data_IF_480774419626
#
_entry.id   IF_480774419626
#
_cell.length_a   1.000
_cell.length_b   1.000
_cell.length_c   1.000
_cell.angle_alpha   90.00
_cell.angle_beta   90.00
_cell.angle_gamma   90.00
#
_symmetry.space_group_name_H-M   'P 1'
#
loop_
_entity.id
_entity.type
_entity.pdbx_description
1 polymer ?
#
# COMPACT_ATOMS: atom_id res chain seq x y z
N UNK A 1 -5.19 -41.67 -21.86
CA UNK A 1 -4.23 -41.36 -22.80
C UNK A 1 -4.41 -40.23 -23.34
N UNK A 2 -3.35 -39.50 -23.73
CA UNK A 2 -3.50 -38.07 -24.19
C UNK A 2 -3.70 -38.16 -25.51
N UNK A 3 -4.35 -37.86 -26.65
CA UNK A 3 -4.12 -38.05 -27.61
C UNK A 3 -3.06 -37.61 -28.19
N UNK A 4 -2.01 -36.67 -28.22
CA UNK A 4 -0.39 -36.41 -27.81
C UNK A 4 0.54 -37.44 -27.55
N UNK A 5 -0.02 -38.24 -26.90
CA UNK A 5 1.50 -39.00 -26.46
C UNK A 5 1.74 -40.35 -27.91
N UNK A 6 0.67 -40.05 -28.85
CA UNK A 6 1.47 -41.32 -29.66
C UNK A 6 1.89 -40.37 -31.11
N UNK A 7 1.73 -38.98 -31.12
CA UNK A 7 2.23 -37.85 -31.84
C UNK A 7 3.79 -37.91 -31.94
N UNK A 8 4.71 -37.43 -33.21
CA UNK A 8 5.98 -37.28 -33.30
C UNK A 8 5.77 -35.88 -33.46
N UNK A 9 5.12 -35.08 -33.55
CA UNK A 9 5.15 -33.49 -33.32
C UNK A 9 3.66 -32.96 -32.67
N UNK A 10 4.57 -32.16 -31.41
CA UNK A 10 3.46 -31.38 -30.56
C UNK A 10 3.66 -30.08 -30.43
N UNK A 11 2.62 -29.02 -31.21
CA UNK A 11 2.53 -27.76 -30.74
C UNK A 11 2.03 -27.38 -29.98
N UNK A 12 3.00 -26.69 -29.10
CA UNK A 12 3.01 -25.81 -28.32
C UNK A 12 2.58 -24.50 -28.50
N UNK A 13 1.57 -23.86 -28.47
CA UNK A 13 1.08 -22.31 -28.25
C UNK A 13 1.52 -21.37 -27.06
N UNK A 14 1.44 -20.18 -27.27
CA UNK A 14 1.32 -19.12 -26.51
C UNK A 14 2.68 -19.08 -25.45
N UNK A 15 3.77 -19.92 -26.11
CA UNK A 15 5.63 -19.64 -26.12
C UNK A 15 6.36 -18.90 -26.51
N UNK A 16 6.81 -17.84 -26.45
CA UNK A 16 7.89 -17.11 -27.21
C UNK A 16 9.01 -18.20 -27.89
N UNK A 17 9.86 -18.30 -28.60
CA UNK A 17 10.43 -18.90 -29.44
C UNK A 17 11.93 -18.79 -28.62
N UNK A 18 12.33 -17.80 -28.21
CA UNK A 18 13.62 -17.35 -27.74
C UNK A 18 13.46 -18.44 -26.08
N UNK A 19 12.18 -18.04 -25.52
CA UNK A 19 11.94 -18.19 -24.00
C UNK A 19 11.79 -20.02 -24.33
N UNK A 20 11.52 -20.74 -25.67
CA UNK A 20 11.41 -22.39 -25.39
C UNK A 20 12.71 -22.90 -25.96
N UNK A 21 13.59 -22.11 -26.61
CA UNK A 21 14.94 -22.70 -26.83
C UNK A 21 16.04 -22.45 -25.64
N UNK A 22 15.93 -21.18 -24.86
CA UNK A 22 16.08 -21.67 -23.43
C UNK A 22 15.91 -22.41 -22.01
N UNK A 23 14.66 -22.70 -22.10
CA UNK A 23 14.15 -23.94 -21.49
C UNK A 23 14.71 -24.99 -21.99
N UNK A 24 14.77 -25.33 -23.08
CA UNK A 24 15.32 -26.69 -24.05
C UNK A 24 16.70 -26.38 -23.60
N UNK A 25 17.29 -25.56 -23.88
CA UNK A 25 18.41 -25.77 -23.27
C UNK A 25 18.99 -25.72 -22.12
N UNK A 26 18.11 -25.46 -21.15
CA UNK A 26 18.49 -25.54 -19.50
C UNK A 26 17.80 -27.06 -18.85
N UNK A 27 16.85 -27.58 -19.97
CA UNK A 27 16.68 -29.25 -19.88
C UNK A 27 17.96 -30.16 -19.97
N UNK A 28 18.67 -29.68 -20.66
CA UNK A 28 20.30 -30.42 -21.18
C UNK A 28 21.48 -29.96 -20.75
N UNK A 29 21.25 -28.96 -20.15
CA UNK A 29 22.28 -28.15 -19.18
C UNK A 29 22.42 -27.69 -17.40
N UNK A 30 21.26 -27.84 -17.16
CA UNK A 30 20.95 -27.30 -16.22
C UNK A 30 21.36 -25.93 -15.76
N UNK A 31 21.45 -25.00 -17.02
CA UNK A 31 21.61 -24.00 -16.41
C UNK A 31 21.02 -23.09 -17.50
N UNK A 32 20.87 -21.77 -16.71
CA UNK A 32 20.06 -20.81 -17.37
C UNK A 32 20.29 -19.09 -16.57
N UNK A 33 20.43 -18.28 -17.97
CA UNK A 33 20.93 -16.81 -17.17
C UNK A 33 19.86 -16.12 -17.40
N UNK A 34 18.89 -14.96 -16.18
CA UNK A 34 18.14 -14.51 -16.27
C UNK A 34 18.71 -13.06 -16.52
N UNK A 35 18.12 -12.25 -17.25
CA UNK A 35 18.22 -11.15 -17.66
C UNK A 35 16.87 -10.13 -17.58
N UNK A 36 16.81 -8.68 -17.80
CA UNK A 36 15.61 -7.96 -18.12
C UNK A 36 15.20 -8.02 -18.92
N UNK A 37 15.97 -8.38 -20.48
CA UNK A 37 15.36 -8.65 -21.59
C UNK A 37 14.32 -9.67 -21.94
N UNK A 38 15.08 -11.20 -20.82
CA UNK A 38 14.31 -12.38 -21.40
C UNK A 38 13.51 -12.73 -20.20
N UNK A 39 12.91 -12.06 -18.95
CA UNK A 39 12.62 -12.47 -17.87
C UNK A 39 11.20 -12.34 -18.12
N UNK A 40 10.42 -11.14 -18.72
CA UNK A 40 9.29 -11.01 -19.16
C UNK A 40 8.85 -12.16 -20.36
N UNK A 41 9.72 -12.73 -21.03
CA UNK A 41 9.38 -13.80 -22.02
C UNK A 41 9.64 -15.28 -21.41
N UNK A 42 10.50 -15.66 -20.94
CA UNK A 42 10.94 -16.90 -19.74
C UNK A 42 9.70 -17.08 -18.92
N UNK A 43 9.36 -15.80 -17.71
CA UNK A 43 8.32 -16.23 -16.22
C UNK A 43 7.20 -17.38 -17.38
N UNK A 44 6.60 -16.48 -18.47
CA UNK A 44 5.07 -17.03 -18.66
C UNK A 44 5.46 -18.41 -19.16
N UNK A 45 6.31 -18.44 -19.81
CA UNK A 45 6.81 -20.06 -20.52
C UNK A 45 7.40 -20.85 -19.43
N UNK A 46 8.40 -20.77 -18.32
CA UNK A 46 7.72 -21.34 -17.60
C UNK A 46 7.18 -21.56 -16.14
N UNK A 47 5.81 -20.87 -16.28
CA UNK A 47 4.52 -21.21 -15.51
C UNK A 47 4.04 -21.90 -16.48
N UNK A 48 3.12 -21.79 -18.25
CA UNK A 48 2.47 -23.09 -18.47
C UNK A 48 3.61 -24.29 -18.65
N UNK A 49 4.94 -24.38 -18.66
CA UNK A 49 5.53 -25.51 -18.42
C UNK A 49 5.76 -26.10 -17.28
N UNK A 50 5.16 -25.33 -15.92
CA UNK A 50 5.11 -25.65 -15.14
C UNK A 50 6.82 -25.84 -14.33
N UNK A 51 7.75 -25.39 -14.48
CA UNK A 51 8.87 -25.23 -13.99
C UNK A 51 9.20 -24.55 -13.30
N UNK A 52 8.59 -25.19 -11.60
CA UNK A 52 9.01 -23.76 -10.75
C UNK A 52 10.52 -23.62 -9.97
N UNK A 53 11.18 -23.77 -10.64
CA UNK A 53 12.89 -23.56 -10.01
C UNK A 53 12.94 -22.29 -10.78
N UNK A 54 12.95 -22.27 -11.77
CA UNK A 54 12.76 -21.29 -12.89
C UNK A 54 11.77 -20.02 -12.51
N UNK A 55 10.66 -20.46 -11.95
CA UNK A 55 9.29 -19.32 -11.80
C UNK A 55 10.46 -18.69 -10.61
N UNK A 56 10.40 -19.29 -9.24
CA UNK A 56 11.49 -18.82 -8.32
C UNK A 56 12.59 -18.52 -8.74
N UNK A 57 13.19 -18.24 -9.59
CA UNK A 57 14.38 -17.30 -9.85
C UNK A 57 13.94 -15.80 -10.74
N UNK A 58 13.36 -16.04 -11.38
CA UNK A 58 12.29 -15.18 -12.15
C UNK A 58 11.91 -13.95 -10.90
N UNK A 59 11.30 -14.87 -10.10
CA UNK A 59 10.60 -13.80 -8.96
C UNK A 59 11.36 -13.37 -8.03
N UNK A 60 12.36 -14.18 -7.78
CA UNK A 60 13.72 -13.18 -7.03
C UNK A 60 15.07 -12.40 -7.97
N UNK A 61 14.41 -12.47 -9.31
CA UNK A 61 14.88 -11.28 -10.19
C UNK A 61 14.56 -10.00 -10.21
N UNK A 62 13.03 -10.73 -10.28
CA UNK A 62 11.55 -9.12 -10.06
C UNK A 62 11.58 -8.94 -9.37
N UNK A 63 11.79 -9.32 -7.68
CA UNK A 63 11.63 -8.86 -6.51
C UNK A 63 12.72 -7.86 -6.13
N UNK A 64 14.26 -8.18 -7.11
CA UNK A 64 15.02 -7.17 -6.69
C UNK A 64 15.34 -6.12 -7.74
N UNK A 65 14.47 -6.22 -8.82
CA UNK A 65 14.64 -5.04 -9.81
C UNK A 65 13.34 -4.11 -9.38
N UNK A 66 12.29 -4.42 -8.17
CA UNK A 66 11.53 -3.17 -7.94
C UNK A 66 11.83 -1.93 -7.93
N UNK A 67 11.26 -0.77 -8.54
CA UNK A 67 11.15 0.17 -8.40
C UNK A 67 9.95 0.99 -8.73
N UNK A 68 10.09 2.34 -8.11
CA UNK A 68 8.65 2.97 -8.37
C UNK A 68 8.05 3.06 -9.60
N UNK A 69 8.93 3.60 -11.12
CA UNK A 69 8.65 3.06 -12.18
C UNK A 69 7.88 2.25 -12.65
N UNK A 70 8.42 0.84 -12.20
CA UNK A 70 8.15 -0.32 -12.88
C UNK A 70 7.37 -1.51 -12.18
N UNK A 71 7.17 -0.90 -11.08
CA UNK A 71 6.07 -1.49 -9.75
C UNK A 71 5.28 -2.06 -10.16
N UNK A 72 4.24 -1.28 -10.44
CA UNK A 72 2.97 -1.21 -11.32
C UNK A 72 2.72 -2.65 -12.54
N UNK A 73 3.97 -2.56 -13.73
CA UNK A 73 4.13 -3.37 -14.84
C UNK A 73 4.62 -4.71 -14.19
N UNK A 74 4.97 -4.87 -12.60
CA UNK A 74 5.75 -5.56 -12.59
C UNK A 74 4.32 -7.20 -12.10
N UNK A 75 3.43 -5.69 -10.66
CA UNK A 75 2.30 -6.14 -10.68
C UNK A 75 1.43 -7.03 -11.41
N UNK A 76 0.84 -6.27 -12.62
CA UNK A 76 0.20 -6.62 -13.82
C UNK A 76 0.86 -7.81 -14.31
N UNK A 77 2.27 -7.93 -14.39
CA UNK A 77 2.61 -9.27 -15.19
C UNK A 77 2.55 -10.60 -13.91
N UNK A 78 2.79 -10.32 -12.61
CA UNK A 78 2.87 -10.86 -11.42
C UNK A 78 1.09 -11.63 -11.35
N UNK A 79 0.13 -10.59 -11.67
CA UNK A 79 -1.07 -11.35 -11.45
C UNK A 79 -1.47 -11.91 -12.61
N UNK A 80 -1.38 -11.81 -14.16
CA UNK A 80 -1.33 -12.26 -15.81
C UNK A 80 -0.90 -13.80 -15.22
N UNK A 81 0.16 -13.95 -14.42
CA UNK A 81 0.46 -15.96 -14.51
C UNK A 81 0.68 -16.09 -12.73
N UNK A 82 -0.49 -15.72 -12.30
CA UNK A 82 -1.00 -15.90 -10.73
C UNK A 82 0.33 -16.41 -9.94
N UNK A 83 1.49 -15.26 -10.12
CA UNK A 83 2.90 -15.57 -9.19
C UNK A 83 2.51 -14.75 -7.73
N UNK A 84 1.41 -15.54 -7.19
CA UNK A 84 1.16 -15.28 -5.53
C UNK A 84 2.31 -14.01 -4.56
N UNK A 85 3.43 -14.94 -4.68
CA UNK A 85 4.28 -14.12 -4.33
C UNK A 85 5.00 -12.90 -4.46
N UNK A 86 5.00 -12.90 -5.53
CA UNK A 86 5.57 -11.94 -5.99
C UNK A 86 4.76 -10.85 -6.46
N UNK A 87 3.30 -11.35 -6.75
CA UNK A 87 2.40 -10.34 -6.45
C UNK A 87 2.08 -9.56 -5.32
N UNK A 88 1.81 -10.02 -4.16
CA UNK A 88 1.74 -9.97 -2.60
C UNK A 88 3.03 -8.65 -2.56
N UNK A 89 4.40 -9.12 -2.85
CA UNK A 89 5.52 -8.18 -2.68
C UNK A 89 5.36 -6.98 -3.37
N UNK A 90 5.19 -6.69 -4.67
CA UNK A 90 4.61 -5.80 -5.16
C UNK A 90 3.96 -4.81 -5.11
N UNK A 91 2.49 -5.33 -4.84
CA UNK A 91 1.16 -4.78 -4.20
C UNK A 91 1.95 -3.93 -3.06
N UNK A 92 2.22 -4.78 -1.87
CA UNK A 92 3.59 -3.98 -0.42
C UNK A 92 4.48 -3.03 -0.96
N UNK A 93 5.35 -3.42 -2.07
CA UNK A 93 5.80 -2.61 -2.51
C UNK A 93 5.33 -0.69 -3.24
N UNK A 94 4.61 -0.62 -3.69
CA UNK A 94 3.48 -0.18 -4.69
C UNK A 94 2.45 0.53 -3.35
N UNK A 95 2.09 0.02 -2.35
CA UNK A 95 1.12 0.96 -0.86
C UNK A 95 2.15 1.40 -0.59
N UNK A 96 3.44 1.13 0.10
CA UNK A 96 4.88 1.80 0.51
C UNK A 96 5.01 3.16 -0.45
N UNK A 97 5.67 2.77 -1.46
CA UNK A 97 5.92 4.01 -2.41
C UNK A 97 4.98 4.66 -3.35
N UNK A 98 3.54 4.42 -2.85
CA UNK A 98 2.50 5.46 -3.83
C UNK A 98 3.00 6.96 -3.84
N UNK A 99 3.14 7.36 -3.06
CA UNK A 99 3.62 8.96 -3.64
C UNK A 99 4.50 9.11 -5.12
N UNK A 100 5.38 8.03 -4.82
CA UNK A 100 6.35 8.30 -6.33
C UNK A 100 5.40 7.53 -7.32
N UNK A 101 4.80 6.66 -6.84
CA UNK A 101 3.83 5.66 -8.14
C UNK A 101 2.94 7.03 -9.12
N UNK A 102 1.98 7.16 -7.85
CA UNK A 102 1.18 8.41 -8.68
C UNK A 102 1.80 9.39 -9.51
N UNK A 103 3.06 9.74 -9.60
CA UNK A 103 3.81 10.69 -10.75
C UNK A 103 4.31 9.87 -11.62
N UNK A 104 4.09 8.34 -11.80
CA UNK A 104 4.83 7.53 -13.10
C UNK A 104 3.57 7.59 -14.23
N UNK A 105 4.06 7.12 -15.31
CA UNK A 105 3.26 7.24 -16.55
C UNK A 105 2.64 5.70 -16.39
N UNK A 106 3.31 5.05 -15.78
CA UNK A 106 2.81 3.27 -15.53
C UNK A 106 1.43 3.63 -15.16
N UNK A 107 1.02 4.34 -13.87
CA UNK A 107 -0.14 4.54 -12.93
C UNK A 107 -1.40 5.44 -14.23
N UNK A 108 -1.06 6.05 -14.85
CA UNK A 108 -1.87 7.03 -16.21
C UNK A 108 -2.56 6.08 -16.83
N UNK A 109 -1.51 4.76 -17.49
CA UNK A 109 -1.68 3.80 -18.35
C UNK A 109 -2.73 3.04 -17.84
N UNK A 110 -2.80 2.71 -16.13
CA UNK A 110 -3.93 1.52 -15.47
C UNK A 110 -5.01 1.03 -16.25
N UNK A 111 -5.39 -0.16 -16.13
CA UNK A 111 -6.87 -0.46 -15.89
C UNK A 111 -7.60 -0.09 -15.00
N UNK A 112 -8.67 0.37 -14.71
CA UNK A 112 -9.71 0.37 -14.09
C UNK A 112 -10.09 -0.30 -12.99
N UNK A 113 -9.89 -1.63 -12.94
CA UNK A 113 -9.87 -2.54 -11.70
C UNK A 113 -8.65 -2.60 -10.93
N UNK A 114 -7.23 -2.42 -11.75
CA UNK A 114 -6.38 -2.51 -10.88
C UNK A 114 -5.85 -1.40 -10.23
N UNK A 115 -6.74 -0.19 -10.55
CA UNK A 115 -6.81 1.08 -9.88
C UNK A 115 -7.30 0.96 -8.95
N UNK A 116 -8.91 0.28 -8.89
CA UNK A 116 -9.75 0.42 -7.36
C UNK A 116 -9.04 -0.75 -6.71
N UNK A 117 -8.42 -1.53 -7.61
CA UNK A 117 -7.82 -2.38 -6.03
C UNK A 117 -6.46 -1.93 -5.15
N UNK A 118 -5.72 -0.96 -6.02
CA UNK A 118 -4.93 -0.35 -5.23
C UNK A 118 -5.64 0.81 -4.23
N UNK A 119 -6.34 1.72 -4.34
CA UNK A 119 -6.64 2.36 -3.95
C UNK A 119 -7.73 2.18 -2.57
N UNK A 120 -8.76 0.89 -2.93
CA UNK A 120 -9.40 0.21 -2.23
C UNK A 120 -8.55 -0.03 -0.67
N UNK A 121 -6.64 -0.48 -1.03
CA UNK A 121 -6.36 -0.22 0.26
C UNK A 121 -6.05 -0.07 1.14
N UNK A 122 -6.43 -0.24 2.54
CA UNK A 122 -6.07 0.59 3.50
C UNK A 122 -4.88 0.94 4.05
N UNK A 123 -3.66 -0.09 3.42
CA UNK A 123 -2.58 0.20 3.99
C UNK A 123 -1.71 0.91 2.91
N UNK A 124 -2.59 2.01 2.19
CA UNK A 124 -1.91 2.62 1.24
C UNK A 124 -1.04 4.27 2.30
N UNK A 125 0.18 4.35 1.69
CA UNK A 125 0.78 5.14 2.55
C UNK A 125 1.14 6.67 1.84
N UNK A 126 0.00 7.40 2.38
CA UNK A 126 -0.38 8.83 1.77
C UNK A 126 -0.33 9.73 3.14
N UNK A 127 0.05 10.93 2.54
CA UNK A 127 -0.27 11.99 3.87
C UNK A 127 -1.23 12.33 4.18
N UNK A 128 -2.28 12.67 3.06
CA UNK A 128 -3.90 12.70 3.20
C UNK A 128 -4.54 12.42 1.71
N UNK A 129 -5.61 11.97 2.10
CA UNK A 129 -6.42 11.68 0.84
C UNK A 129 -6.65 12.42 -0.21
N UNK A 130 -6.35 13.83 0.06
CA UNK A 130 -6.45 14.86 -0.74
C UNK A 130 -4.91 14.18 -1.89
N UNK A 131 -3.94 13.50 -2.02
CA UNK A 131 -2.85 12.82 -2.54
C UNK A 131 -3.96 12.15 -3.43
N UNK A 132 -4.86 11.37 -3.01
CA UNK A 132 -5.32 10.24 -3.31
C UNK A 132 -6.68 10.29 -4.00
N UNK A 133 -7.07 11.55 -4.00
CA UNK A 133 -7.89 12.06 -4.75
C UNK A 133 -7.46 13.06 -6.28
N UNK A 134 -6.21 13.59 -5.66
CA UNK A 134 -5.62 14.40 -7.17
C UNK A 134 -5.09 13.19 -8.11
N UNK A 135 -4.31 12.26 -7.22
CA UNK A 135 -3.89 11.08 -8.29
C UNK A 135 -4.66 10.61 -9.05
N UNK A 136 -6.68 10.09 -8.64
CA UNK A 136 -7.69 9.53 -9.03
C UNK A 136 -7.95 10.64 -10.55
N UNK A 137 -7.92 11.86 -9.80
CA UNK A 137 -8.15 13.09 -10.85
C UNK A 137 -7.32 13.33 -12.18
N UNK A 138 -6.07 13.09 -12.18
CA UNK A 138 -4.75 13.08 -13.01
C UNK A 138 -5.09 11.80 -13.98
N UNK A 139 -5.77 10.24 -13.38
CA UNK A 139 -5.76 9.62 -13.70
C UNK A 139 -7.34 9.61 -15.18
N UNK A 140 -8.01 10.14 -14.25
CA UNK A 140 -9.50 10.76 -15.61
C UNK A 140 -9.34 11.70 -16.12
N UNK A 141 -8.43 12.24 -15.92
CA UNK A 141 -8.13 13.42 -16.69
C UNK A 141 -7.05 13.20 -18.40
N UNK A 142 -6.21 11.73 -17.93
CA UNK A 142 -5.38 11.47 -18.88
C UNK A 142 -6.23 10.89 -20.11
N UNK A 143 -7.55 10.40 -19.67
CA UNK A 143 -8.65 9.94 -20.63
C UNK A 143 -9.74 9.77 -20.38
N UNK A 144 -10.50 10.95 -20.71
CA UNK A 144 -11.67 11.81 -19.70
C UNK A 144 -12.70 11.01 -20.85
N UNK A 145 -12.93 10.85 -21.94
CA UNK A 145 -13.54 10.10 -22.73
C UNK A 145 -13.84 8.74 -22.46
N UNK A 146 -13.23 8.01 -22.19
CA UNK A 146 -13.62 6.69 -21.33
C UNK A 146 -13.80 6.35 -20.15
N UNK A 147 -12.82 7.30 -18.97
CA UNK A 147 -12.90 7.54 -18.37
C UNK A 147 -13.76 7.54 -17.50
N UNK A 148 -14.48 8.99 -17.88
CA UNK A 148 -15.76 9.45 -17.72
C UNK A 148 -16.53 8.98 -16.57
N UNK A 149 -17.48 7.37 -17.15
CA UNK A 149 -18.08 6.77 -16.99
C UNK A 149 -17.90 5.54 -15.68
N UNK A 150 -16.39 5.96 -15.69
CA UNK A 150 -15.68 5.07 -14.07
C UNK A 150 -15.59 5.82 -12.80
N UNK A 151 -15.49 7.10 -13.47
CA UNK A 151 -15.36 8.12 -11.93
C UNK A 151 -16.51 7.76 -10.79
N UNK A 152 -17.57 7.43 -10.72
CA UNK A 152 -18.26 7.24 -9.62
C UNK A 152 -17.75 5.92 -8.93
N UNK A 153 -17.47 4.79 -9.89
CA UNK A 153 -17.01 3.49 -9.53
C UNK A 153 -15.44 4.02 -8.81
N UNK A 154 -14.57 4.28 -9.30
CA UNK A 154 -13.40 5.02 -8.64
C UNK A 154 -13.51 5.82 -7.47
N UNK A 155 -14.39 7.22 -7.93
CA UNK A 155 -14.06 7.50 -6.62
C UNK A 155 -15.28 7.20 -5.27
N UNK A 156 -16.03 6.40 -4.91
CA UNK A 156 -16.54 5.92 -3.73
C UNK A 156 -15.03 5.15 -2.73
N UNK A 157 -13.99 4.42 -3.21
CA UNK A 157 -12.92 3.77 -2.54
C UNK A 157 -12.21 5.48 -2.13
N UNK A 158 -12.28 6.62 -2.59
CA UNK A 158 -11.89 7.70 -2.03
C UNK A 158 -12.43 7.94 -0.50
N UNK A 159 -11.50 8.42 0.51
CA UNK A 159 -12.28 8.56 1.96
C UNK A 159 -12.95 10.03 1.65
N UNK A 160 -13.50 10.87 0.44
CA UNK A 160 -13.97 11.90 0.99
C UNK A 160 -14.26 12.71 2.56
N UNK A 161 -14.97 12.06 3.42
CA UNK A 161 -14.81 12.46 4.24
C UNK A 161 -13.81 12.45 5.41
N UNK A 162 -12.64 12.54 5.12
CA UNK A 162 -11.56 12.68 5.61
C UNK A 162 -10.74 13.56 4.94
N UNK A 163 -11.14 14.33 3.83
CA UNK A 163 -10.64 15.87 3.37
C UNK A 163 -11.02 16.63 4.41
N UNK A 164 -10.21 17.66 3.88
CA UNK A 164 -10.32 19.33 4.65
C UNK A 164 -11.66 19.21 3.93
N UNK A 165 -12.62 20.50 4.82
CA UNK A 165 -13.44 21.29 4.28
C UNK A 165 -13.35 22.12 3.11
N UNK A 166 -11.74 22.85 3.37
CA UNK A 166 -11.69 23.84 2.26
C UNK A 166 -11.34 22.83 0.81
N UNK A 167 -10.50 21.82 1.01
CA UNK A 167 -10.35 21.05 -0.34
C UNK A 167 -11.64 20.22 -0.65
N UNK A 168 -12.75 19.75 -0.22
CA UNK A 168 -13.99 19.37 -0.71
C UNK A 168 -15.12 20.19 -1.40
N UNK A 169 -15.13 21.43 -0.59
CA UNK A 169 -16.10 22.97 -1.12
C UNK A 169 -14.96 23.24 -2.25
N UNK A 170 -13.61 23.69 -2.10
CA UNK A 170 -13.24 24.31 -2.98
C UNK A 170 -12.56 23.88 -4.47
N UNK A 171 -12.45 22.29 -4.23
CA UNK A 171 -11.42 21.86 -5.18
C UNK A 171 -12.68 20.60 -6.05
N UNK A 172 -12.89 19.49 -4.76
CA UNK A 172 -13.92 18.63 -5.27
C UNK A 172 -15.10 18.73 -5.73
N UNK A 173 -16.25 19.76 -4.87
CA UNK A 173 -17.44 20.68 -5.34
C UNK A 173 -17.25 21.41 -6.46
N UNK A 174 -15.89 21.93 -6.98
CA UNK A 174 -16.17 23.00 -7.64
C UNK A 174 -15.70 21.97 -9.32
N UNK A 175 -14.94 20.84 -9.62
CA UNK A 175 -14.39 20.41 -10.89
C UNK A 175 -15.90 19.80 -11.53
N UNK A 176 -15.92 20.32 -12.79
CA UNK A 176 -17.10 20.05 -13.58
C UNK A 176 -17.62 18.65 -13.47
N UNK A 177 -16.47 17.45 -13.73
CA UNK A 177 -16.94 16.07 -13.66
C UNK A 177 -17.23 15.80 -12.67
N UNK A 178 -16.94 15.92 -11.39
CA UNK A 178 -17.87 15.72 -10.43
C UNK A 178 -19.33 16.63 -10.12
N UNK A 179 -19.54 17.72 -10.86
CA UNK A 179 -20.63 18.42 -10.91
C UNK A 179 -21.71 17.70 -11.73
N UNK A 180 -20.87 17.25 -12.99
CA UNK A 180 -21.76 16.35 -13.86
C UNK A 180 -22.62 14.91 -13.68
N UNK A 181 -22.27 14.27 -12.50
CA UNK A 181 -22.49 13.01 -12.28
C UNK A 181 -23.65 13.24 -11.04
N UNK A 182 -24.29 12.33 -10.70
CA UNK A 182 -25.52 12.50 -9.87
C UNK A 182 -24.57 11.85 -8.57
N UNK A 183 -24.13 10.56 -8.94
CA UNK A 183 -23.26 9.53 -8.30
C UNK A 183 -22.13 10.18 -7.21
N UNK A 184 -21.83 10.88 -8.23
CA UNK A 184 -20.29 11.76 -7.33
C UNK A 184 -21.12 12.70 -6.91
N UNK A 185 -22.12 13.76 -6.71
CA UNK A 185 -22.86 14.60 -5.78
C UNK A 185 -22.70 14.15 -4.57
N UNK A 186 -23.64 12.61 -4.91
CA UNK A 186 -24.43 12.14 -3.55
C UNK A 186 -22.98 11.72 -2.31
N UNK A 187 -21.76 11.21 -3.22
CA UNK A 187 -21.00 10.95 -2.33
C UNK A 187 -20.17 12.04 -2.07
N UNK A 188 -20.04 13.11 -2.10
CA UNK A 188 -19.52 14.34 -1.93
C UNK A 188 -20.52 14.90 -0.33
N UNK A 189 -21.85 14.60 -1.02
CA UNK A 189 -23.09 15.32 -0.16
C UNK A 189 -22.65 14.58 1.10
N UNK A 190 -22.86 13.41 1.12
CA UNK A 190 -22.83 12.08 2.29
C UNK A 190 -20.97 12.37 3.37
N UNK A 191 -19.76 13.13 2.28
CA UNK A 191 -19.20 13.85 3.30
C UNK A 191 -19.07 15.04 3.75
N UNK A 192 -19.64 15.89 3.13
CA UNK A 192 -20.01 17.17 4.09
C UNK A 192 -20.81 16.87 4.65
N UNK A 193 -21.89 16.15 4.99
CA UNK A 193 -22.89 15.72 6.43
C UNK A 193 -21.75 15.14 7.37
N UNK A 194 -21.35 14.38 7.10
CA UNK A 194 -20.09 13.41 8.30
C UNK A 194 -19.40 15.14 8.92
N UNK A 195 -19.14 15.72 7.77
CA UNK A 195 -18.03 16.83 8.60
C UNK A 195 -18.85 17.99 9.18
N UNK A 196 -20.11 18.21 8.79
CA UNK A 196 -21.34 19.43 9.70
C UNK A 196 -21.79 18.35 10.99
N UNK A 197 -22.14 17.15 10.84
CA UNK A 197 -23.01 16.86 12.05
C UNK A 197 -21.79 16.11 13.08
N UNK A 198 -21.09 16.47 13.89
CA UNK A 198 -19.95 15.59 14.55
C UNK A 198 -21.04 14.86 15.44
N UNK A 199 -21.98 15.16 16.00
CA UNK A 199 -22.67 14.37 16.80
C UNK A 199 -23.25 12.89 16.35
N UNK A 200 -23.36 12.73 14.73
CA UNK A 200 -23.40 11.72 14.09
C UNK A 200 -22.53 10.65 13.72
N UNK A 201 -21.76 11.56 13.65
CA UNK A 201 -20.27 10.02 13.48
C UNK A 201 -20.39 9.00 13.93
N UNK A 202 -21.19 8.93 14.83
CA UNK A 202 -20.94 7.22 15.36
C UNK A 202 -21.90 6.53 14.94
N UNK A 203 -23.05 7.02 14.23
CA UNK A 203 -24.08 6.65 13.54
C UNK A 203 -23.67 6.26 11.65
N UNK A 204 -22.96 6.98 11.20
CA UNK A 204 -22.23 7.39 9.94
C UNK A 204 -20.86 6.10 9.75
N UNK A 205 -20.89 5.41 10.62
CA UNK A 205 -19.62 4.58 10.37
C UNK A 205 -19.21 3.68 9.12
N UNK A 206 -18.73 3.68 8.15
CA UNK A 206 -18.39 2.65 7.03
C UNK A 206 -17.17 2.78 6.70
N UNK A 207 -17.30 2.06 5.61
CA UNK A 207 -15.12 1.78 4.98
C UNK A 207 -14.95 3.66 4.62
N UNK A 208 -15.59 4.34 3.84
CA UNK A 208 -15.19 5.51 3.89
C UNK A 208 -14.94 6.59 5.22
N UNK A 209 -15.36 5.87 6.08
CA UNK A 209 -14.93 7.09 7.48
C UNK A 209 -14.29 6.53 7.89
N UNK A 210 -13.28 5.71 7.74
CA UNK A 210 -12.34 5.04 8.66
C UNK A 210 -10.86 5.39 8.14
N UNK A 211 -10.00 5.68 8.43
CA UNK A 211 -8.73 6.64 8.00
C UNK A 211 -7.72 5.69 7.65
N UNK A 212 -7.29 5.23 6.49
CA UNK A 212 -6.11 4.53 6.31
C UNK A 212 -5.18 4.30 7.54
N UNK A 213 -4.27 3.02 7.13
CA UNK A 213 -3.41 2.83 8.07
C UNK A 213 -2.04 2.75 7.60
N UNK A 214 -1.32 3.95 7.39
CA UNK A 214 -0.01 4.16 6.37
C UNK A 214 0.79 3.04 7.38
N UNK A 215 1.48 2.18 6.57
CA UNK A 215 2.34 1.15 7.11
C UNK A 215 3.81 1.88 7.86
N UNK A 216 4.23 2.97 6.90
CA UNK A 216 5.39 4.03 7.27
C UNK A 216 5.32 4.97 8.79
N UNK A 217 3.86 4.90 9.35
CA UNK A 217 3.45 5.42 10.93
C UNK A 217 3.10 4.07 11.43
N UNK A 218 3.62 2.96 11.35
CA UNK A 218 3.48 2.15 12.31
C UNK A 218 3.10 2.63 13.67
N UNK A 219 1.80 2.39 13.66
CA UNK A 219 1.41 2.66 15.74
C UNK A 219 2.08 2.05 16.66
N UNK A 220 3.25 2.04 16.93
CA UNK A 220 3.94 1.64 17.85
C UNK A 220 3.63 2.09 19.35
N UNK A 221 3.49 1.29 20.56
CA UNK A 221 3.28 1.30 21.52
C UNK A 221 4.77 1.44 22.05
N UNK A 222 4.42 2.84 23.25
CA UNK A 222 5.63 3.23 24.04
C UNK A 222 5.10 2.81 25.27
N UNK A 223 5.77 2.44 26.01
CA UNK A 223 5.64 2.06 27.24
C UNK A 223 7.39 2.96 28.04
N UNK A 224 6.24 4.09 28.90
CA UNK A 224 7.28 5.18 29.43
C UNK A 224 7.24 4.98 30.60
N UNK A 225 8.39 4.77 31.40
CA UNK A 225 8.63 4.81 32.69
C UNK A 225 8.11 3.63 33.43
N UNK A 226 7.44 3.57 35.20
CA UNK A 226 7.19 2.65 35.52
C UNK A 226 7.28 2.21 37.00
N UNK A 227 7.31 1.73 37.54
CA UNK A 227 7.94 1.12 38.99
C UNK A 227 8.14 -0.18 39.05
N UNK A 228 9.55 -0.56 39.36
CA UNK A 228 10.13 -1.67 39.08
C UNK A 228 11.45 -1.34 40.54
N UNK A 229 10.91 -3.25 41.52
CA UNK A 229 11.75 -3.50 42.52
C UNK A 229 12.07 -2.46 43.53
N UNK A 230 10.73 -1.62 43.64
CA UNK A 230 11.30 -0.39 44.38
C UNK A 230 11.66 0.31 44.08
N UNK A 231 11.76 0.90 42.82
CA UNK A 231 12.06 2.09 42.73
C UNK A 231 11.59 2.50 41.00
N UNK A 232 11.37 4.22 41.01
CA UNK A 232 10.84 4.62 39.62
C UNK A 232 11.69 4.27 38.27
N UNK A 233 11.80 3.85 37.19
CA UNK A 233 12.70 3.74 35.84
C UNK A 233 12.03 5.08 35.32
N UNK A 234 13.40 4.98 34.58
CA UNK A 234 13.74 5.71 33.18
C UNK A 234 13.65 5.52 32.19
N UNK A 235 13.16 4.01 31.91
CA UNK A 235 13.31 3.27 30.84
C UNK A 235 12.04 3.29 29.99
N UNK A 236 12.44 3.98 28.58
CA UNK A 236 10.86 3.65 27.41
C UNK A 236 11.33 2.54 26.59
N UNK A 237 10.08 2.07 26.60
CA UNK A 237 10.23 0.93 25.42
C UNK A 237 9.13 0.99 24.30
N UNK A 238 9.71 0.53 23.22
CA UNK A 238 8.78 0.79 21.81
C UNK A 238 8.55 -0.88 21.39
N UNK A 239 7.02 -0.62 21.42
CA UNK A 239 6.70 -2.22 20.70
C UNK A 239 6.56 -1.85 19.24
N UNK A 240 7.48 -2.63 18.46
CA UNK A 240 7.21 -2.68 16.78
C UNK A 240 6.15 -3.71 15.94
N UNK A 241 4.73 -3.20 15.99
CA UNK A 241 3.81 -4.42 15.57
C UNK A 241 3.88 -5.39 14.41
N UNK A 242 5.14 -4.37 13.68
CA UNK A 242 5.60 -5.21 12.35
C UNK A 242 6.73 -6.46 12.74
N UNK A 243 7.38 -6.29 13.42
CA UNK A 243 8.11 -7.30 13.61
C UNK A 243 7.66 -8.27 15.00
N UNK A 244 6.68 -7.43 15.59
CA UNK A 244 6.18 -8.64 17.47
C UNK A 244 7.25 -7.55 18.58
N UNK A 245 8.08 -7.05 18.40
CA UNK A 245 9.57 -7.25 19.27
C UNK A 245 9.05 -5.93 20.17
N UNK A 246 9.75 -5.80 21.57
CA UNK A 246 9.73 -4.50 22.33
C UNK A 246 12.03 -4.43 21.71
N UNK A 247 11.34 -3.07 22.02
CA UNK A 247 12.82 -2.63 21.59
C UNK A 247 13.68 -1.63 22.68
N UNK A 248 14.24 -1.39 23.85
CA UNK A 248 14.35 0.07 24.33
C UNK A 248 14.97 0.71 23.25
N UNK A 249 14.19 2.71 23.78
CA UNK A 249 14.73 3.66 23.00
C UNK A 249 15.35 4.39 24.09
N UNK A 250 15.59 5.84 23.83
CA UNK A 250 16.08 6.83 24.13
C UNK A 250 15.27 6.98 26.12
N UNK A 251 15.86 6.69 26.89
CA UNK A 251 15.62 6.76 28.12
C UNK A 251 14.94 8.42 28.31
N UNK A 252 13.64 8.41 29.70
CA UNK A 252 13.79 9.53 30.34
C UNK A 252 15.04 10.28 30.92
N UNK A 253 15.18 11.63 30.99
CA UNK A 253 16.07 12.66 31.80
C UNK A 253 16.17 12.13 33.03
N UNK A 254 14.62 12.10 34.00
CA UNK A 254 14.44 11.40 35.17
C UNK A 254 13.80 9.99 35.42
N UNK A 255 13.85 9.61 36.26
CA UNK A 255 12.83 8.77 36.28
C UNK A 255 11.44 9.33 37.12
N UNK A 256 10.20 8.02 36.41
CA UNK A 256 8.89 8.65 36.63
C UNK A 256 8.28 7.50 36.62
N UNK A 257 7.53 7.18 38.12
CA UNK A 257 6.09 6.25 37.95
C UNK A 257 4.80 6.81 38.27
N UNK A 258 3.47 6.87 37.75
CA UNK A 258 2.32 7.35 37.81
C UNK A 258 2.50 8.56 36.59
N UNK A 259 3.32 8.35 35.36
CA UNK A 259 3.55 9.56 34.63
C UNK A 259 2.66 9.83 33.37
N UNK A 260 2.05 11.23 33.22
CA UNK A 260 0.99 10.83 32.01
C UNK A 260 1.76 11.46 30.94
N UNK A 261 1.32 10.57 29.89
CA UNK A 261 2.15 11.00 28.38
C UNK A 261 1.22 11.53 27.80
N UNK A 262 1.58 12.21 26.84
CA UNK A 262 0.65 12.58 25.50
C UNK A 262 1.81 12.71 24.54
N UNK A 263 1.14 12.50 23.14
CA UNK A 263 1.73 12.93 21.78
C UNK A 263 1.25 14.37 21.53
N UNK A 264 2.17 15.33 21.02
CA UNK A 264 1.72 16.31 20.19
C UNK A 264 2.96 16.63 19.19
N UNK A 265 2.22 17.10 17.83
CA UNK A 265 3.50 16.94 16.32
C UNK A 265 4.22 16.30 16.42
N UNK A 266 3.88 14.69 16.48
CA UNK A 266 4.96 13.72 16.28
C UNK A 266 6.07 13.42 17.45
N UNK A 267 5.70 13.86 18.41
CA UNK A 267 6.56 13.84 19.49
C UNK A 267 6.14 13.34 20.84
N UNK A 268 6.56 12.59 21.92
CA UNK A 268 6.03 12.36 22.95
C UNK A 268 6.35 12.58 23.98
N UNK A 269 5.61 13.24 24.82
CA UNK A 269 5.99 13.98 26.35
C UNK A 269 5.50 13.08 27.49
N UNK A 270 6.30 13.13 28.28
CA UNK A 270 5.98 12.72 29.47
C UNK A 270 6.14 13.84 30.89
N UNK A 271 4.90 13.75 31.27
CA UNK A 271 4.48 14.92 32.12
C UNK A 271 3.86 14.57 34.03
N UNK A 272 4.68 14.99 34.62
CA UNK A 272 5.07 14.96 35.96
C UNK A 272 4.99 13.44 36.42
N UNK A 273 4.14 12.81 37.72
CA UNK A 273 4.65 11.50 38.34
C UNK A 273 5.89 11.95 39.42
N UNK A 274 5.87 10.42 39.62
CA UNK A 274 7.15 10.46 40.99
C UNK A 274 7.63 10.08 40.57
N UNK A 275 9.55 10.23 41.28
CA UNK A 275 10.78 9.96 40.96
C UNK A 275 11.30 8.88 42.01
N UNK A 276 10.41 8.97 42.76
CA UNK A 276 10.72 7.62 43.88
C UNK A 276 10.39 8.25 45.28
N UNK A 277 11.16 9.55 45.14
CA UNK A 277 11.34 10.32 46.15
C UNK A 277 10.45 11.41 46.40
N UNK A 278 9.71 12.21 45.40
CA UNK A 278 9.38 13.71 45.11
C UNK A 278 8.32 13.70 43.94
N UNK A 279 7.69 13.90 43.56
CA UNK A 279 6.77 14.19 42.47
C UNK A 279 6.87 15.61 41.75
N UNK A 280 7.08 15.19 40.71
CA UNK A 280 7.84 16.21 39.27
C UNK A 280 6.40 16.93 39.25
N UNK A 281 7.23 18.17 38.79
CA UNK A 281 6.33 19.55 37.95
C UNK A 281 7.05 19.79 37.17
N UNK A 282 7.66 18.41 36.15
CA UNK A 282 8.42 19.14 35.01
C UNK A 282 8.00 18.39 33.71
N UNK A 283 7.83 18.85 32.56
CA UNK A 283 7.79 17.93 31.21
C UNK A 283 8.86 17.47 30.42
N UNK A 284 9.17 16.63 29.84
CA UNK A 284 9.96 15.94 29.05
C UNK A 284 9.70 15.64 27.56
#
# INVERSE_FOLDING_TARGET
ELAESRQTEVTIRDIDEIAMDLLIDFCYTSHIVVEESNVQMLLPAACLLQLTEIQDICCEFLKRQLDPSNCLGIRAFADTHSCRELLRIADKYTQHNFQEVMESEEFMLLPVGQLVDIIASDELNVRTEEQVFSAVMSWVKYNVSERRQHLPQVLQHVRLPLLSPKFLVGTVGSDLLVRSDESCRDLVDEAKNYLLLPQERPLMQGPRTRPRKPTRRGEVLFAVGGWCSGDAIASVEKFDPQTMEWKMVAPMSKRRCGVGVAVLNDLLYAVGGHDGQSYLNSIE
#
